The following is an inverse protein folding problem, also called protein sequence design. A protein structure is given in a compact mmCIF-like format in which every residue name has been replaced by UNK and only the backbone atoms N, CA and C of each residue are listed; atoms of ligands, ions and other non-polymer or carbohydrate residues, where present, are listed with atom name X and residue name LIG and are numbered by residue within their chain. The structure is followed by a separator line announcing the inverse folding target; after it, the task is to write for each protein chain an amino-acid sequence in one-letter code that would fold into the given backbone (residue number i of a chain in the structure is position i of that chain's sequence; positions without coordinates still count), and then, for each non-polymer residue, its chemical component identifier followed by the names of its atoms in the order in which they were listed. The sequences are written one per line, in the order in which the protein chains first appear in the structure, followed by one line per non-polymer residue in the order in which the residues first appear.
data_IF_594861872287
#
_entry.id   IF_594861872287
#
_cell.length_a   1.000
_cell.length_b   1.000
_cell.length_c   1.000
_cell.angle_alpha   90.00
_cell.angle_beta   90.00
_cell.angle_gamma   90.00
#
_symmetry.space_group_name_H-M   'P 1'
#
loop_
_entity.id
_entity.type
_entity.pdbx_description
1 polymer ?
#
# COMPACT_ATOMS: atom_id res chain seq x y z
N UNK A 1 -10.06 14.03 -31.61
CA UNK A 1 -9.19 15.23 -31.08
C UNK A 1 -10.13 15.75 -29.65
N UNK A 2 -9.14 15.83 -28.55
CA UNK A 2 -9.92 16.05 -27.61
C UNK A 2 -9.35 17.50 -26.94
N UNK A 3 -9.83 18.73 -27.50
CA UNK A 3 -9.47 20.11 -27.38
C UNK A 3 -9.17 20.40 -25.98
N UNK A 4 -9.60 19.61 -24.85
CA UNK A 4 -9.47 20.03 -23.25
C UNK A 4 -8.76 19.23 -22.83
N UNK A 5 -7.87 18.18 -23.27
CA UNK A 5 -6.98 17.22 -22.75
C UNK A 5 -6.14 18.26 -22.50
N UNK A 6 -5.07 18.39 -20.95
CA UNK A 6 -4.04 18.79 -20.48
C UNK A 6 -3.00 17.66 -20.66
N UNK A 7 -2.06 17.92 -21.58
CA UNK A 7 -1.20 16.90 -21.42
C UNK A 7 0.10 17.30 -20.73
N UNK A 8 1.30 16.73 -20.00
CA UNK A 8 2.02 17.25 -19.21
C UNK A 8 3.11 16.34 -19.19
N UNK A 9 4.23 16.78 -20.02
CA UNK A 9 5.48 15.73 -20.12
C UNK A 9 6.23 15.82 -18.71
N UNK A 10 6.11 14.80 -18.17
CA UNK A 10 6.56 15.24 -16.54
C UNK A 10 6.96 13.17 -15.95
N UNK A 11 8.07 13.58 -14.95
CA UNK A 11 7.72 12.07 -13.92
C UNK A 11 7.01 12.59 -13.08
N UNK A 12 5.67 11.45 -13.18
CA UNK A 12 4.80 11.09 -12.19
C UNK A 12 5.04 11.33 -10.71
N UNK A 13 6.27 10.70 -10.18
CA UNK A 13 6.85 10.26 -8.58
C UNK A 13 7.74 12.12 -8.57
N UNK A 14 7.70 12.51 -9.07
CA UNK A 14 8.50 13.89 -9.09
C UNK A 14 7.14 15.05 -8.67
N UNK A 15 5.88 14.91 -9.26
CA UNK A 15 5.28 15.53 -9.92
C UNK A 15 4.37 16.13 -8.72
N UNK A 16 3.81 17.13 -8.64
CA UNK A 16 2.81 18.13 -7.48
C UNK A 16 1.69 17.76 -7.70
N UNK A 17 0.63 16.88 -6.95
CA UNK A 17 -0.60 16.87 -7.82
C UNK A 17 -1.31 18.28 -7.66
N UNK A 18 -0.70 19.25 -6.92
CA UNK A 18 -1.34 20.93 -7.03
C UNK A 18 -1.03 21.45 -8.37
N UNK A 19 0.12 20.61 -9.22
CA UNK A 19 0.45 20.86 -10.75
C UNK A 19 -0.54 20.55 -11.55
N UNK A 20 -1.21 19.88 -11.64
CA UNK A 20 -2.53 18.83 -12.27
C UNK A 20 -3.71 19.67 -12.00
N UNK A 21 -4.63 19.65 -10.61
CA UNK A 21 -5.32 20.41 -10.43
C UNK A 21 -5.80 20.71 -8.86
N UNK A 22 -6.96 21.62 -8.96
CA UNK A 22 -7.33 21.71 -7.73
C UNK A 22 -7.92 20.79 -7.29
N UNK A 23 -8.04 20.30 -5.61
CA UNK A 23 -9.00 19.20 -5.48
C UNK A 23 -8.35 18.03 -5.33
N UNK A 24 -9.91 17.25 -5.48
CA UNK A 24 -9.31 15.67 -5.85
C UNK A 24 -9.14 15.15 -6.93
N UNK A 25 -7.99 14.50 -6.67
CA UNK A 25 -7.93 13.76 -7.98
C UNK A 25 -7.90 11.96 -8.48
N UNK A 26 -8.62 11.40 -9.52
CA UNK A 26 -8.26 10.37 -9.24
C UNK A 26 -7.68 10.16 -10.58
N UNK A 27 -7.02 8.82 -10.23
CA UNK A 27 -5.58 8.10 -11.52
C UNK A 27 -5.89 7.12 -11.78
N UNK A 28 -6.12 6.83 -12.92
CA UNK A 28 -5.84 6.06 -14.35
C UNK A 28 -4.62 5.99 -14.94
N UNK A 29 -4.48 4.67 -15.19
CA UNK A 29 -2.77 4.15 -16.26
C UNK A 29 -2.49 2.60 -15.93
N UNK A 30 -2.00 2.69 -17.19
CA UNK A 30 -0.83 1.64 -17.33
C UNK A 30 0.70 1.72 -16.55
N UNK A 31 0.34 1.27 -15.70
CA UNK A 31 2.02 1.80 -15.10
C UNK A 31 2.91 1.27 -15.50
N UNK A 32 4.40 1.57 -15.83
CA UNK A 32 5.51 0.44 -16.07
C UNK A 32 5.36 -0.08 -14.89
N UNK A 33 6.33 -1.37 -14.95
CA UNK A 33 6.21 -2.41 -13.83
C UNK A 33 6.89 -2.12 -13.06
N UNK A 34 8.42 -1.40 -13.06
CA UNK A 34 9.19 -1.43 -12.63
C UNK A 34 9.31 -0.17 -11.15
N UNK A 35 7.86 1.18 -11.59
CA UNK A 35 7.72 1.85 -10.93
C UNK A 35 6.38 1.67 -10.29
N UNK A 36 5.49 0.64 -10.61
CA UNK A 36 4.14 0.19 -9.95
C UNK A 36 4.29 0.63 -8.78
N UNK A 37 4.74 -0.23 -7.80
CA UNK A 37 4.84 0.22 -6.58
C UNK A 37 5.08 1.53 -6.03
N UNK A 38 5.82 2.57 -6.87
CA UNK A 38 6.36 3.44 -6.31
C UNK A 38 5.20 4.56 -6.67
N UNK A 39 4.23 4.48 -7.49
CA UNK A 39 3.34 5.07 -7.96
C UNK A 39 1.92 5.32 -6.69
N UNK A 40 2.06 3.36 -5.89
CA UNK A 40 1.14 3.53 -4.85
C UNK A 40 1.43 4.10 -4.04
N UNK A 41 3.35 4.08 -3.81
CA UNK A 41 3.50 5.27 -2.26
C UNK A 41 3.43 6.64 -2.76
N UNK A 42 3.18 6.95 -3.80
CA UNK A 42 3.01 8.48 -4.43
C UNK A 42 1.67 8.61 -3.94
N UNK A 43 1.07 7.66 -4.13
CA UNK A 43 -0.52 8.02 -4.15
C UNK A 43 -1.00 8.15 -2.76
N UNK A 44 -0.76 7.33 -1.35
CA UNK A 44 -0.38 7.18 -0.18
C UNK A 44 0.07 8.16 0.40
N UNK A 45 0.87 9.12 -0.15
CA UNK A 45 1.74 10.10 0.23
C UNK A 45 0.91 11.47 0.07
N UNK A 46 0.40 11.36 -0.93
CA UNK A 46 -0.88 12.51 -0.89
C UNK A 46 -2.14 11.99 -1.16
N UNK A 47 -2.25 11.23 -0.01
CA UNK A 47 -3.94 10.61 -0.02
C UNK A 47 -4.70 11.68 0.14
N UNK A 48 -4.70 12.96 0.80
CA UNK A 48 -5.72 13.69 0.63
C UNK A 48 -6.41 14.59 -0.33
N UNK A 49 -5.36 14.18 -1.57
CA UNK A 49 -5.60 14.90 -3.16
C UNK A 49 -6.10 13.29 -4.05
N UNK A 50 -5.78 12.11 -3.23
CA UNK A 50 -5.50 11.06 -4.12
C UNK A 50 -6.69 10.43 -3.82
N UNK A 51 -8.14 10.60 -4.55
CA UNK A 51 -9.62 9.77 -4.01
C UNK A 51 -9.34 8.65 -4.26
N UNK A 52 -8.66 7.80 -5.88
CA UNK A 52 -9.01 7.05 -6.66
C UNK A 52 -7.75 6.84 -7.66
N UNK A 53 -7.30 5.43 -7.26
CA UNK A 53 -6.38 5.06 -9.00
C UNK A 53 -7.32 4.07 -9.02
N UNK A 54 -6.94 3.86 -10.35
CA UNK A 54 -7.38 2.75 -11.47
C UNK A 54 -5.82 2.58 -12.12
N UNK A 55 -5.35 1.13 -11.85
CA UNK A 55 -4.23 0.98 -12.65
C UNK A 55 -4.09 -0.39 -12.81
N UNK A 56 -3.23 -0.82 -14.11
CA UNK A 56 -2.52 -2.16 -14.40
C UNK A 56 -1.38 -2.64 -13.67
N UNK A 57 -1.00 -3.52 -12.93
CA UNK A 57 0.12 -3.95 -12.44
C UNK A 57 0.66 -5.41 -12.65
N UNK A 58 2.10 -6.19 -12.39
CA UNK A 58 1.81 -7.25 -12.65
C UNK A 58 1.11 -8.05 -11.55
N UNK A 59 0.39 -8.79 -11.66
CA UNK A 59 -0.49 -10.17 -11.11
C UNK A 59 0.37 -9.93 -9.67
N UNK A 60 1.78 -10.17 -9.31
CA UNK A 60 2.04 -10.11 -7.98
C UNK A 60 1.78 -9.18 -7.37
N UNK A 61 1.94 -7.96 -7.73
CA UNK A 61 1.99 -6.92 -7.05
C UNK A 61 0.60 -6.08 -6.76
N UNK A 62 -0.67 -6.54 -7.65
CA UNK A 62 -2.08 -6.73 -7.44
C UNK A 62 -2.67 -7.54 -6.38
N UNK A 63 -1.81 -8.83 -6.66
CA UNK A 63 -2.19 -9.72 -5.48
C UNK A 63 -1.72 -9.04 -3.98
N UNK A 64 -0.61 -8.98 -3.82
CA UNK A 64 -0.16 -8.48 -3.16
C UNK A 64 -0.94 -7.17 -2.47
N UNK A 65 -1.23 -6.32 -3.28
CA UNK A 65 -1.97 -5.20 -2.49
C UNK A 65 -3.13 -5.32 -1.94
N UNK A 66 -3.95 -6.62 -2.96
CA UNK A 66 -5.48 -6.97 -2.73
C UNK A 66 -5.23 -7.61 -1.51
N UNK A 67 -3.79 -8.13 -0.94
CA UNK A 67 -4.07 -9.68 -0.31
C UNK A 67 -4.62 -9.45 1.12
N UNK A 68 -5.63 -10.32 1.47
CA UNK A 68 -6.05 -10.00 2.76
C UNK A 68 -5.13 -10.75 4.51
N UNK A 69 -5.34 -10.13 5.27
CA UNK A 69 -4.18 -10.59 6.24
C UNK A 69 -4.33 -12.03 6.15
N UNK A 70 -3.27 -13.03 6.62
CA UNK A 70 -3.46 -14.39 6.96
C UNK A 70 -2.87 -15.05 5.92
N UNK A 71 -3.18 -14.28 4.97
CA UNK A 71 -2.52 -14.78 3.53
C UNK A 71 -0.91 -14.67 3.14
N UNK A 72 -0.70 -15.54 2.58
CA UNK A 72 0.66 -16.10 1.84
C UNK A 72 1.41 -14.58 1.04
N UNK A 73 0.43 -13.87 0.30
CA UNK A 73 1.09 -12.70 -0.45
C UNK A 73 0.50 -11.52 0.61
N UNK A 74 0.26 -11.44 1.82
CA UNK A 74 -0.16 -10.04 2.45
C UNK A 74 1.68 -9.66 2.97
N UNK A 75 1.74 -8.54 2.75
CA UNK A 75 2.77 -7.59 3.18
C UNK A 75 2.70 -6.27 3.07
N UNK A 76 3.87 -5.51 3.30
CA UNK A 76 4.48 -4.05 4.02
C UNK A 76 2.94 -3.33 2.86
N UNK A 77 3.18 -3.58 1.81
CA UNK A 77 2.74 -2.91 0.76
C UNK A 77 0.82 -2.78 0.98
N UNK A 78 0.54 -4.45 1.45
CA UNK A 78 -0.81 -4.33 1.87
C UNK A 78 -1.20 -3.76 2.91
N UNK A 79 -0.67 -3.75 4.06
CA UNK A 79 -0.93 -2.81 5.24
C UNK A 79 -1.20 -1.64 4.79
N UNK A 80 -0.05 -1.23 4.09
CA UNK A 80 -0.04 0.39 4.33
C UNK A 80 -0.80 0.83 3.37
N UNK A 81 -0.54 0.63 2.24
CA UNK A 81 -2.19 0.75 1.08
C UNK A 81 -3.70 0.27 1.96
N UNK A 82 -3.70 -0.82 2.40
CA UNK A 82 -5.12 -0.89 2.96
C UNK A 82 -5.63 -0.15 4.60
N UNK A 83 -4.63 0.36 4.96
CA UNK A 83 -4.74 1.18 6.01
C UNK A 83 -6.08 3.01 5.72
N UNK A 84 -5.58 2.94 4.22
CA UNK A 84 -6.33 4.47 3.85
C UNK A 84 -7.22 4.19 2.49
N UNK A 85 -6.90 2.96 1.70
CA UNK A 85 -7.94 2.60 0.61
C UNK A 85 -8.71 1.36 0.37
N UNK A 86 -9.38 1.07 0.40
CA UNK A 86 -10.18 -0.04 -0.17
C UNK A 86 -9.80 -0.68 -1.34
N UNK A 87 -9.41 -1.86 -1.58
CA UNK A 87 -8.87 -2.67 -2.58
C UNK A 87 -9.93 -3.62 -3.44
N UNK A 88 -9.54 -3.04 -4.74
CA UNK A 88 -10.58 -3.88 -5.15
C UNK A 88 -9.92 -4.62 -6.79
N UNK A 89 -9.64 -5.83 -6.83
CA UNK A 89 -9.40 -6.23 -7.73
C UNK A 89 -10.18 -6.58 -9.52
N UNK A 90 -10.06 -5.61 -9.86
CA UNK A 90 -10.85 -5.88 -11.56
C UNK A 90 -11.17 -7.07 -12.27
N UNK A 91 -9.59 -7.03 -12.63
CA UNK A 91 -9.89 -7.83 -14.05
C UNK A 91 -8.25 -8.55 -13.83
N UNK A 92 -7.59 -9.92 -14.56
CA UNK A 92 -6.55 -10.47 -15.26
C UNK A 92 -6.28 -9.85 -16.50
N UNK A 93 -5.22 -9.51 -17.45
CA UNK A 93 -5.02 -9.58 -18.43
C UNK A 93 -3.55 -10.21 -19.06
N UNK A 94 -4.14 -11.10 -20.02
CA UNK A 94 -3.58 -12.13 -19.92
C UNK A 94 -1.98 -11.06 -21.31
N UNK A 95 -0.66 -11.98 -20.95
CA UNK A 95 0.26 -11.76 -22.30
C UNK A 95 0.06 -11.47 -23.28
N UNK A 96 -0.66 -12.57 -23.95
CA UNK A 96 -1.38 -12.19 -25.33
C UNK A 96 -1.89 -10.77 -25.83
N UNK A 97 -2.28 -9.72 -24.69
CA UNK A 97 -2.77 -8.87 -25.26
C UNK A 97 -1.89 -7.75 -25.39
N UNK A 98 -0.68 -7.99 -25.10
CA UNK A 98 0.72 -6.86 -25.54
C UNK A 98 1.46 -7.62 -27.06
N UNK A 99 2.11 -6.65 -27.05
CA UNK A 99 3.00 -6.67 -28.04
C UNK A 99 4.28 -5.80 -28.06
N UNK A 100 5.55 -6.16 -27.10
CA UNK A 100 5.66 -7.78 -27.20
C UNK A 100 4.92 -8.43 -26.27
N UNK A 101 4.50 -9.19 -25.93
CA UNK A 101 4.15 -10.16 -24.53
C UNK A 101 5.04 -9.84 -23.44
N UNK A 102 4.55 -9.55 -22.60
CA UNK A 102 5.16 -9.59 -21.33
C UNK A 102 5.52 -11.39 -20.77
N UNK A 103 6.61 -11.42 -19.65
CA UNK A 103 6.64 -13.19 -19.21
C UNK A 103 5.62 -13.50 -18.17
N UNK A 104 4.85 -11.91 -17.77
CA UNK A 104 3.92 -12.29 -16.42
C UNK A 104 2.66 -11.61 -16.83
N UNK A 105 1.79 -12.33 -16.19
CA UNK A 105 0.28 -11.73 -16.68
C UNK A 105 0.56 -10.65 -15.86
N UNK A 106 -0.75 -9.77 -15.80
CA UNK A 106 -1.53 -8.29 -15.70
C UNK A 106 -2.12 -8.70 -14.54
N UNK A 107 -2.66 -7.57 -13.60
CA UNK A 107 -4.53 -6.94 -13.15
C UNK A 107 -4.39 -5.88 -12.99
N UNK A 108 -5.65 -5.61 -13.40
CA UNK A 108 -5.80 -4.24 -13.27
C UNK A 108 -6.41 -4.25 -11.83
N UNK A 109 -6.48 -3.05 -11.26
CA UNK A 109 -6.86 -3.21 -9.78
C UNK A 109 -7.34 -1.59 -9.42
N UNK A 110 -8.72 -1.54 -8.49
CA UNK A 110 -9.08 -0.13 -7.91
C UNK A 110 -8.53 0.02 -6.50
N UNK A 111 -7.77 0.78 -6.46
CA UNK A 111 -7.57 1.38 -4.91
C UNK A 111 -8.49 2.89 -4.99
N UNK A 112 -9.44 2.71 -4.15
CA UNK A 112 -10.59 4.11 -3.55
C UNK A 112 -10.55 4.34 -1.87
N UNK A 113 -9.99 5.47 -2.07
CA UNK A 113 -9.79 6.24 -0.82
C UNK A 113 -11.34 5.43 0.27
N UNK A 114 -10.85 5.26 1.91
CA UNK A 114 -11.63 5.05 2.11
C UNK A 114 -11.88 6.31 3.25
N UNK A 115 -12.59 5.58 4.80
CA UNK A 115 -13.31 6.94 5.36
C UNK A 115 -12.23 7.30 6.31
N UNK A 116 -11.20 6.15 6.74
CA UNK A 116 -10.74 6.80 7.48
C UNK A 116 -9.42 8.16 7.09
N UNK A 117 -9.81 9.07 7.90
CA UNK A 117 -8.74 10.34 8.16
C UNK A 117 -7.60 10.60 8.52
N UNK A 118 -7.54 9.57 9.67
CA UNK A 118 -6.33 9.82 10.90
C UNK A 118 -6.55 8.40 11.10
N UNK A 119 -5.28 7.60 11.44
CA UNK A 119 -4.71 6.26 12.55
C UNK A 119 -5.30 6.87 13.92
N UNK A 120 -5.78 5.92 15.12
CA UNK A 120 -5.32 6.34 16.25
C UNK A 120 -4.21 6.01 16.72
N UNK A 121 -3.15 6.31 15.95
CA UNK A 121 -1.52 6.22 16.61
C UNK A 121 -1.11 7.35 15.94
N UNK A 122 0.88 7.56 16.41
CA UNK A 122 1.33 7.82 15.22
C UNK A 122 2.14 7.23 14.18
N UNK A 123 1.20 7.45 13.01
CA UNK A 123 1.63 6.90 11.59
C UNK A 123 2.91 6.93 11.16
N UNK A 124 3.84 7.43 11.43
CA UNK A 124 5.38 7.41 11.66
C UNK A 124 5.81 5.73 12.37
N UNK A 125 5.45 5.69 13.66
CA UNK A 125 5.23 4.92 13.97
C UNK A 125 4.68 3.49 13.51
N UNK A 126 3.44 3.60 13.33
CA UNK A 126 2.81 2.11 12.56
C UNK A 126 3.67 1.95 11.51
N UNK A 127 4.13 2.74 10.54
CA UNK A 127 4.74 2.53 9.36
C UNK A 127 6.37 1.70 9.46
N UNK A 128 6.41 2.29 10.31
CA UNK A 128 8.32 1.70 10.94
C UNK A 128 8.32 0.44 11.58
N UNK A 129 7.11 0.15 12.52
CA UNK A 129 6.50 -1.09 13.44
C UNK A 129 6.17 -2.37 12.14
N UNK A 130 4.93 -1.78 11.18
CA UNK A 130 4.88 -2.30 9.82
C UNK A 130 5.98 -3.02 9.23
N UNK A 131 6.83 -2.27 8.90
CA UNK A 131 8.06 -2.12 8.16
C UNK A 131 8.83 -3.10 8.93
N UNK A 132 9.37 -3.14 10.50
CA UNK A 132 9.96 -4.29 11.29
C UNK A 132 9.77 -5.01 11.33
N UNK A 133 8.41 -5.66 11.41
CA UNK A 133 7.09 -7.13 11.83
C UNK A 133 7.77 -7.48 10.14
N UNK A 134 7.54 -7.61 9.08
CA UNK A 134 7.96 -8.19 7.79
C UNK A 134 9.42 -7.89 7.32
N UNK A 135 10.29 -7.24 8.05
CA UNK A 135 11.78 -7.79 7.71
C UNK A 135 12.09 -8.79 8.26
N UNK A 136 11.40 -9.22 10.04
CA UNK A 136 11.58 -10.80 10.32
C UNK A 136 10.36 -11.72 9.99
N UNK A 137 9.88 -11.74 8.78
CA UNK A 137 8.24 -12.85 8.28
C UNK A 137 8.38 -13.78 8.93
N UNK A 138 9.55 -14.96 8.53
CA UNK A 138 9.17 -16.12 9.52
C UNK A 138 9.25 -15.30 11.03
N UNK A 139 9.46 -15.08 11.86
CA UNK A 139 10.06 -14.79 12.92
C UNK A 139 8.27 -14.42 13.61
N UNK A 140 8.13 -14.68 15.50
CA UNK A 140 7.01 -14.57 15.76
C UNK A 140 6.95 -12.84 16.17
N UNK A 141 5.98 -12.04 16.59
CA UNK A 141 6.01 -10.94 16.67
C UNK A 141 7.09 -10.12 17.89
N UNK A 142 7.28 -11.41 18.66
CA UNK A 142 7.94 -11.11 20.07
C UNK A 142 9.37 -11.12 19.72
N UNK A 143 9.68 -11.97 19.03
CA UNK A 143 11.01 -11.56 18.12
C UNK A 143 11.74 -11.25 16.99
N UNK A 144 10.87 -10.50 15.70
CA UNK A 144 10.58 -10.13 15.08
C UNK A 144 10.64 -8.54 15.83
N UNK A 145 10.25 -7.90 16.62
CA UNK A 145 10.07 -6.36 17.22
C UNK A 145 11.01 -6.46 18.44
N UNK A 146 11.82 -7.31 19.03
CA UNK A 146 12.81 -7.01 20.06
C UNK A 146 13.57 -5.99 19.82
N UNK A 147 13.53 -5.35 20.65
CA UNK A 147 14.46 -4.01 20.63
C UNK A 147 13.75 -3.05 19.84
N UNK A 148 12.23 -3.14 19.16
CA UNK A 148 11.33 -2.01 18.79
C UNK A 148 11.58 -0.77 19.28
N UNK A 149 11.96 0.79 19.36
CA UNK A 149 12.03 1.63 20.04
C UNK A 149 10.42 2.29 20.36
N UNK A 150 10.38 2.29 21.93
CA UNK A 150 8.91 2.50 22.33
C UNK A 150 8.09 1.14 22.72
N UNK A 151 8.24 0.35 22.15
CA UNK A 151 7.54 -0.98 22.02
C UNK A 151 8.58 -1.96 23.35
N UNK A 152 8.10 -1.49 24.34
CA UNK A 152 8.89 -2.45 25.57
C UNK A 152 8.81 -4.07 25.49
N UNK A 153 7.53 -4.26 25.25
CA UNK A 153 6.91 -5.96 25.21
C UNK A 153 5.55 -6.04 24.11
N UNK A 154 5.52 -6.80 23.30
CA UNK A 154 4.63 -7.01 22.53
C UNK A 154 3.27 -7.61 23.35
N UNK A 155 2.54 -6.99 22.97
CA UNK A 155 1.00 -7.61 23.52
C UNK A 155 0.90 -9.26 23.52
N UNK A 156 0.24 -9.51 24.84
CA UNK A 156 0.37 -11.07 25.04
C UNK A 156 -0.76 -11.52 23.60
N UNK A 157 -1.48 -11.29 23.08
CA UNK A 157 -2.27 -11.81 21.88
C UNK A 157 -1.52 -11.49 20.58
N UNK A 158 -0.20 -10.79 20.43
CA UNK A 158 0.56 -10.73 19.24
C UNK A 158 1.27 -11.46 19.21
N UNK A 159 1.90 -11.37 20.88
CA UNK A 159 3.23 -12.10 21.07
C UNK A 159 3.71 -13.16 20.10
N UNK A 160 2.76 -14.86 20.28
CA UNK A 160 2.82 -15.81 19.13
C UNK A 160 2.97 -15.59 17.84
N UNK A 161 1.89 -14.50 17.22
CA UNK A 161 1.73 -13.94 15.63
C UNK A 161 2.86 -13.88 14.97
N UNK A 162 2.66 -14.12 13.62
CA UNK A 162 3.62 -13.58 12.63
C UNK A 162 2.95 -12.13 12.45
N UNK A 163 4.06 -11.80 11.56
CA UNK A 163 3.62 -10.08 11.16
C UNK A 163 2.58 -10.29 10.03
N UNK A 164 2.56 -11.40 9.36
CA UNK A 164 1.08 -11.92 7.90
C UNK A 164 -0.17 -11.59 9.11
N UNK A 165 -0.20 -12.02 9.89
CA UNK A 165 -1.71 -12.72 10.41
C UNK A 165 -1.92 -11.29 11.51
N UNK A 166 -1.11 -10.20 11.21
CA UNK A 166 -2.08 -8.84 12.04
C UNK A 166 -2.90 -8.17 11.37
N UNK A 167 -4.00 -7.95 11.03
CA UNK A 167 -5.08 -7.05 10.35
C UNK A 167 -4.62 -5.45 10.76
N UNK A 168 -4.56 -4.33 9.91
CA UNK A 168 -4.49 -3.12 9.58
C UNK A 168 -4.99 -2.51 11.61
N UNK A 169 -5.74 -2.91 11.52
CA UNK A 169 -6.56 -2.62 12.94
C UNK A 169 -5.09 -3.05 14.21
N UNK A 170 -5.01 -4.14 13.99
CA UNK A 170 -4.18 -4.99 14.93
C UNK A 170 -2.67 -4.38 15.05
N UNK A 171 -2.39 -3.99 13.72
CA UNK A 171 -1.23 -2.51 13.52
C UNK A 171 -1.57 -1.28 13.96
N UNK A 172 -2.39 -1.03 13.87
CA UNK A 172 -3.07 0.38 14.79
C UNK A 172 -2.64 0.22 16.16
N UNK A 173 -3.33 -0.72 16.77
CA UNK A 173 -3.38 -1.05 18.46
C UNK A 173 -1.92 -1.54 18.92
N UNK A 174 -1.13 -2.15 17.78
CA UNK A 174 0.20 -2.59 18.54
C UNK A 174 1.37 -0.83 18.41
N UNK A 175 0.88 -0.34 17.46
CA UNK A 175 1.65 0.98 17.61
C UNK A 175 0.82 2.06 18.63
N UNK A 176 -0.11 1.99 18.97
CA UNK A 176 -1.14 2.64 20.05
C UNK A 176 -0.33 1.72 21.38
N UNK A 177 0.08 0.53 21.68
CA UNK A 177 1.65 0.53 22.80
C UNK A 177 2.57 0.85 22.65
N UNK A 178 3.02 1.22 21.81
CA UNK A 178 4.49 2.36 21.19
C UNK A 178 4.60 3.30 22.78
N UNK A 179 5.31 3.55 23.46
CA UNK A 179 5.36 4.51 24.51
C UNK A 179 5.63 6.40 23.09
N UNK A 180 6.30 7.38 23.39
CA UNK A 180 6.67 7.88 22.94
C UNK A 180 8.18 7.76 22.63
N UNK A 181 8.80 8.28 21.49
CA UNK A 181 10.20 7.79 20.66
C UNK A 181 10.62 8.54 21.52
#
# INVERSE_FOLDING_TARGET
RYPDLRVFESDFLRMSPDAVAPGAIAVIGNFPYNISTQIVFKVLEHRDRFTELVGMFQKEVADRLCAPPGSRTYGISSVLAQAWYTMEPLFIVEPTAFIPPPKVRSAVIRMRRNEVTSLACDERVFTALVKAAFNHRRKTLTNALRGFPGLPVVPPKFAALRAERLSVADYVELAQACGPP
#
